data_IF_471631401664
#
_entry.id   IF_471631401664
#
_cell.length_a   1.000
_cell.length_b   1.000
_cell.length_c   1.000
_cell.angle_alpha   90.00
_cell.angle_beta   90.00
_cell.angle_gamma   90.00
#
_symmetry.space_group_name_H-M   'P 1'
#
loop_
_entity.id
_entity.type
_entity.pdbx_description
1 polymer ?
#
# COMPACT_ATOMS: atom_id res chain seq x y z
N UNK A 1 28.34 14.85 1.35
CA UNK A 1 27.25 15.82 1.52
C UNK A 1 26.05 15.75 0.13
N UNK A 2 24.97 15.21 0.21
CA UNK A 2 24.24 14.99 -0.40
C UNK A 2 23.78 16.62 -0.73
N UNK A 3 22.97 17.15 -1.36
CA UNK A 3 22.68 18.29 -2.25
C UNK A 3 21.04 18.20 -2.07
N UNK A 4 20.57 19.00 -1.34
CA UNK A 4 18.82 19.15 -1.50
C UNK A 4 18.60 19.50 -3.11
N UNK A 5 17.60 18.63 -3.96
CA UNK A 5 17.44 19.33 -5.12
C UNK A 5 16.12 19.80 -5.48
N UNK A 6 14.74 18.89 -3.94
CA UNK A 6 13.94 19.60 -4.35
C UNK A 6 12.76 19.72 -2.70
N UNK A 7 12.36 20.41 -2.82
CA UNK A 7 11.14 20.11 -1.20
C UNK A 7 9.88 20.39 -1.71
N UNK A 8 8.99 19.27 -1.57
CA UNK A 8 7.61 19.34 -0.90
C UNK A 8 6.62 19.59 -0.05
N UNK A 9 6.22 20.23 0.02
CA UNK A 9 5.43 20.45 1.49
C UNK A 9 3.99 19.05 1.43
N UNK A 10 3.34 18.84 2.19
CA UNK A 10 2.57 17.77 2.70
C UNK A 10 1.63 18.42 3.41
N UNK A 11 0.51 17.98 3.10
CA UNK A 11 -0.45 18.36 3.69
C UNK A 11 -0.36 17.85 5.83
N UNK A 12 -0.06 16.18 5.21
CA UNK A 12 0.53 16.08 6.71
C UNK A 12 1.40 14.67 6.58
N UNK A 13 1.49 14.12 7.38
CA UNK A 13 2.64 13.12 7.58
C UNK A 13 2.78 12.21 6.13
N UNK A 14 3.72 12.08 5.56
CA UNK A 14 3.73 11.16 4.20
C UNK A 14 4.63 9.61 5.25
N UNK A 15 4.47 8.69 4.59
CA UNK A 15 4.82 7.52 4.85
C UNK A 15 5.71 6.18 3.78
N UNK A 16 5.41 6.44 2.76
CA UNK A 16 6.47 6.12 1.55
C UNK A 16 6.31 6.92 0.33
N UNK A 17 7.09 6.41 -0.84
CA UNK A 17 7.10 6.95 -1.78
C UNK A 17 7.66 5.82 -2.82
N UNK A 18 6.68 6.27 -4.06
CA UNK A 18 6.89 5.35 -5.35
C UNK A 18 7.50 6.23 -6.59
N UNK A 19 8.40 5.79 -7.42
CA UNK A 19 8.88 6.78 -8.47
C UNK A 19 8.39 6.07 -9.97
N UNK A 20 7.77 6.83 -10.56
CA UNK A 20 7.28 6.51 -12.25
C UNK A 20 8.41 6.37 -13.37
N UNK A 21 8.21 4.51 -13.25
CA UNK A 21 9.38 4.45 -14.02
C UNK A 21 9.44 4.95 -15.35
N UNK A 22 8.53 5.95 -16.13
CA UNK A 22 8.75 6.85 -17.63
C UNK A 22 9.15 8.12 -17.09
N UNK A 23 8.33 8.62 -16.49
CA UNK A 23 8.76 10.00 -16.11
C UNK A 23 9.61 10.77 -15.30
N UNK A 24 9.78 9.63 -13.99
CA UNK A 24 10.41 9.96 -12.96
C UNK A 24 9.54 10.64 -11.94
N UNK A 25 8.26 10.94 -12.36
CA UNK A 25 7.71 11.65 -11.19
C UNK A 25 7.17 10.81 -10.03
N UNK A 26 7.65 11.32 -8.78
CA UNK A 26 6.87 10.66 -7.62
C UNK A 26 5.65 10.93 -7.18
N UNK A 27 5.52 9.61 -5.98
CA UNK A 27 4.41 10.19 -5.42
C UNK A 27 4.36 9.64 -4.16
N UNK A 28 4.44 10.46 -3.33
CA UNK A 28 4.21 10.08 -2.05
C UNK A 28 3.11 9.84 -1.07
N UNK A 29 2.72 9.06 -0.22
CA UNK A 29 1.57 8.48 0.35
C UNK A 29 1.37 8.77 1.78
N UNK A 30 0.27 9.46 1.93
CA UNK A 30 0.10 9.60 3.34
C UNK A 30 0.06 8.63 4.67
N UNK A 31 0.62 8.60 5.26
CA UNK A 31 0.49 7.68 6.71
C UNK A 31 -0.79 7.46 7.24
N UNK A 32 -1.21 6.47 7.17
CA UNK A 32 -2.64 6.30 8.09
C UNK A 32 -2.66 7.00 8.98
N UNK A 33 -4.18 7.02 9.45
CA UNK A 33 -5.36 7.48 8.26
C UNK A 33 -5.61 8.65 7.19
N UNK A 34 -4.37 9.17 6.91
CA UNK A 34 -4.32 10.20 6.08
C UNK A 34 -4.70 9.91 4.59
N UNK A 35 -5.56 10.57 4.25
CA UNK A 35 -6.65 10.73 2.97
C UNK A 35 -6.42 11.42 1.50
N UNK A 36 -4.60 11.26 1.59
CA UNK A 36 -4.24 12.32 0.20
C UNK A 36 -2.98 11.77 0.28
N UNK A 37 -2.47 11.48 -1.47
CA UNK A 37 -1.33 11.40 -1.92
C UNK A 37 -0.66 12.78 -2.90
N UNK A 38 0.60 12.77 -2.72
CA UNK A 38 0.74 13.93 -3.46
C UNK A 38 1.87 13.37 -4.74
N UNK A 39 1.09 13.42 -5.85
CA UNK A 39 2.43 13.88 -7.06
C UNK A 39 3.30 14.44 -7.39
N UNK A 40 4.55 14.62 -7.41
CA UNK A 40 5.17 15.71 -7.65
C UNK A 40 6.39 15.38 -8.25
N UNK A 41 7.05 16.31 -9.01
CA UNK A 41 7.99 16.20 -9.93
C UNK A 41 9.60 16.48 -9.59
N UNK A 42 10.45 15.76 -9.18
CA UNK A 42 12.19 15.90 -8.73
C UNK A 42 12.86 16.93 -9.08
N UNK A 43 12.20 17.29 -10.48
CA UNK A 43 13.11 18.37 -10.91
C UNK A 43 12.64 19.61 -10.67
N UNK A 44 11.36 19.46 -9.97
CA UNK A 44 10.36 20.93 -9.54
C UNK A 44 9.89 21.86 -10.59
N UNK A 45 9.68 21.42 -11.83
CA UNK A 45 9.58 21.49 -13.29
C UNK A 45 8.10 21.76 -13.25
N UNK A 46 7.21 21.15 -12.26
CA UNK A 46 5.45 21.32 -12.39
C UNK A 46 5.21 21.07 -11.00
N UNK A 47 3.85 21.70 -10.71
CA UNK A 47 3.61 21.98 -9.34
C UNK A 47 3.10 20.72 -8.64
N UNK A 48 2.79 20.65 -7.63
CA UNK A 48 2.37 19.21 -7.28
C UNK A 48 1.19 18.89 -6.99
N UNK A 49 0.64 17.86 -7.53
CA UNK A 49 -0.85 17.37 -7.40
C UNK A 49 -1.31 16.92 -6.18
N UNK A 50 -2.28 17.34 -5.22
CA UNK A 50 -2.92 16.14 -4.21
C UNK A 50 -3.82 15.38 -4.52
N UNK A 51 -3.94 14.25 -4.46
CA UNK A 51 -4.58 12.92 -4.56
C UNK A 51 -5.36 12.99 -3.62
N UNK A 52 -7.13 12.88 -3.42
CA UNK A 52 -7.75 12.57 -2.02
C UNK A 52 -8.17 11.34 -2.47
N UNK A 53 -8.44 10.55 -1.21
CA UNK A 53 -9.12 9.02 -0.87
C UNK A 53 -10.16 9.42 -1.44
N UNK A 54 -11.03 8.49 -1.68
CA UNK A 54 -12.75 7.96 -1.84
C UNK A 54 -13.15 8.40 -0.46
N UNK A 55 -14.64 9.08 0.07
CA UNK A 55 -15.14 9.14 1.03
C UNK A 55 -15.52 7.45 1.31
N UNK A 56 -14.98 7.15 2.99
CA UNK A 56 -15.06 6.13 3.68
C UNK A 56 -14.03 5.42 3.67
N UNK A 57 -12.48 5.96 2.81
CA UNK A 57 -11.39 4.96 2.99
C UNK A 57 -9.99 6.47 3.20
N UNK A 58 -9.29 5.53 3.53
CA UNK A 58 -7.81 6.30 4.01
C UNK A 58 -6.80 5.66 3.08
N UNK A 59 -5.73 6.24 2.60
CA UNK A 59 -4.47 5.61 2.32
C UNK A 59 -3.57 4.55 3.33
N UNK A 60 -3.18 3.43 2.88
CA UNK A 60 -2.30 2.57 3.89
C UNK A 60 -0.60 3.27 3.92
N UNK A 61 -0.17 4.07 2.62
CA UNK A 61 0.73 4.50 2.58
C UNK A 61 1.95 4.11 1.65
N UNK A 62 0.94 2.94 0.92
CA UNK A 62 2.14 2.28 -0.30
C UNK A 62 1.33 2.43 -1.65
N UNK A 63 2.32 2.17 -2.14
CA UNK A 63 1.68 2.15 -3.92
C UNK A 63 3.31 1.53 -5.07
N UNK A 64 2.27 1.59 -6.17
CA UNK A 64 3.67 1.03 -7.21
C UNK A 64 2.85 1.73 -8.61
N UNK A 65 3.70 2.13 -9.59
CA UNK A 65 3.59 2.20 -11.16
C UNK A 65 3.76 0.98 -11.72
N UNK A 66 2.88 0.84 -12.88
CA UNK A 66 2.87 0.06 -13.87
C UNK A 66 4.08 -0.07 -14.48
N UNK A 67 4.89 -1.04 -15.44
CA UNK A 67 6.01 -0.91 -15.76
C UNK A 67 5.73 0.29 -16.87
N UNK A 68 4.40 -0.07 -17.63
CA UNK A 68 4.48 1.10 -18.59
C UNK A 68 4.32 2.83 -18.12
N UNK A 69 4.47 2.64 -16.73
CA UNK A 69 3.98 4.11 -16.43
C UNK A 69 2.30 4.67 -16.17
N UNK A 70 1.53 3.66 -17.05
CA UNK A 70 0.08 4.66 -17.14
C UNK A 70 -0.59 4.15 -16.02
N UNK A 71 -0.53 3.17 -15.34
CA UNK A 71 -1.25 2.99 -13.68
C UNK A 71 -0.47 3.35 -12.69
N UNK A 72 -0.91 3.64 -11.88
CA UNK A 72 -0.97 3.71 -10.61
C UNK A 72 -1.75 3.06 -9.66
N UNK A 73 -0.97 2.20 -8.57
CA UNK A 73 -1.98 1.15 -7.87
C UNK A 73 -1.53 1.79 -6.61
N UNK A 74 -3.13 2.17 -5.59
CA UNK A 74 -2.25 2.51 -4.27
C UNK A 74 -2.89 1.32 -3.22
N UNK A 75 -2.20 1.33 -2.21
CA UNK A 75 -3.25 0.62 -0.85
C UNK A 75 -4.46 1.46 -0.56
N UNK A 76 -5.73 0.70 -0.10
CA UNK A 76 -5.96 1.55 0.26
C UNK A 76 -6.82 1.12 1.44
N UNK A 77 -7.85 1.44 2.54
CA UNK A 77 -8.44 1.02 4.08
C UNK A 77 -9.86 1.29 3.15
N UNK A 78 -10.62 0.60 3.50
CA UNK A 78 -12.27 0.72 3.03
C UNK A 78 -12.31 0.62 4.84
N UNK A 79 -13.09 1.42 5.55
CA UNK A 79 -12.25 1.52 6.86
C UNK A 79 -14.01 0.81 7.34
N UNK A 80 -15.16 1.47 6.61
CA UNK A 80 -16.63 1.35 6.53
C UNK A 80 -16.64 -0.52 6.66
N UNK A 81 -16.24 -1.21 5.65
CA UNK A 81 -15.99 -1.85 5.56
C UNK A 81 -14.96 -3.14 5.88
N UNK A 82 -14.46 -2.92 6.94
CA UNK A 82 -13.21 -3.79 7.41
C UNK A 82 -12.32 -4.35 6.06
N UNK A 83 -12.42 -3.71 4.76
CA UNK A 83 -11.09 -4.37 3.93
C UNK A 83 -10.55 -3.75 3.57
N UNK A 84 -9.32 -4.22 2.93
CA UNK A 84 -8.46 -3.53 2.23
C UNK A 84 -8.99 -3.68 0.51
N UNK A 85 -8.30 -2.90 -0.16
CA UNK A 85 -8.24 -2.62 -1.59
C UNK A 85 -7.32 -2.00 -2.10
N UNK A 86 -7.09 -1.98 -3.87
CA UNK A 86 -5.77 -1.47 -4.51
C UNK A 86 -6.68 -0.48 -5.34
N UNK A 87 -6.82 0.31 -5.09
CA UNK A 87 -6.55 1.66 -5.79
C UNK A 87 -5.69 1.67 -6.79
N UNK A 88 -6.64 1.87 -8.59
CA UNK A 88 -6.29 2.11 -9.24
C UNK A 88 -6.29 3.67 -10.46
N UNK A 89 -5.01 4.00 -10.66
CA UNK A 89 -4.71 5.26 -11.16
C UNK A 89 -4.55 5.64 -12.28
N UNK A 90 -5.67 6.32 -13.31
CA UNK A 90 -4.86 6.77 -14.68
C UNK A 90 -4.01 7.86 -14.68
N UNK A 91 -2.63 7.43 -15.03
CA UNK A 91 -1.78 8.46 -14.91
C UNK A 91 -1.83 9.73 -15.88
N UNK A 92 -2.05 9.00 -16.66
CA UNK A 92 -2.03 10.45 -18.18
C UNK A 92 -3.72 11.18 -17.87
N UNK A 93 -4.29 10.48 -17.13
CA UNK A 93 -5.99 10.91 -16.96
C UNK A 93 -5.79 11.92 -15.99
N UNK A 94 -4.22 12.06 -15.45
CA UNK A 94 -3.71 13.25 -14.43
C UNK A 94 -4.23 12.71 -12.97
N UNK A 95 -4.00 11.67 -13.03
CA UNK A 95 -4.14 10.51 -11.77
C UNK A 95 -5.24 10.06 -11.29
N UNK A 96 -6.87 10.18 -12.09
CA UNK A 96 -7.94 9.99 -12.21
C UNK A 96 -8.26 8.80 -11.62
N UNK A 97 -8.63 8.44 -10.65
CA UNK A 97 -9.40 6.90 -9.73
C UNK A 97 -9.99 6.58 -11.08
N UNK A 98 -9.91 5.56 -11.34
CA UNK A 98 -10.77 4.84 -12.58
C UNK A 98 -10.95 3.01 -11.93
N UNK A 99 -10.72 2.75 -11.03
CA UNK A 99 -11.34 1.20 -10.30
C UNK A 99 -10.50 0.87 -9.12
N UNK A 100 -10.57 -0.35 -8.72
CA UNK A 100 -9.92 -0.90 -7.66
C UNK A 100 -10.18 -2.51 -7.65
N UNK A 101 -9.01 -3.16 -6.77
CA UNK A 101 -9.12 -4.54 -6.71
C UNK A 101 -9.21 -5.11 -5.50
N UNK A 102 -9.93 -5.94 -4.84
CA UNK A 102 -10.22 -6.71 -3.62
C UNK A 102 -8.75 -7.33 -3.26
N UNK A 103 -8.41 -6.59 -2.11
CA UNK A 103 -6.89 -6.96 -1.46
C UNK A 103 -6.97 -8.66 -0.84
N UNK A 104 -8.35 -9.00 -0.90
CA UNK A 104 -8.80 -10.05 -0.02
C UNK A 104 -8.07 -10.22 1.17
N UNK A 105 -8.15 -9.12 2.24
CA UNK A 105 -7.27 -9.11 3.68
C UNK A 105 -7.97 -7.25 4.30
N UNK A 106 -7.50 -7.52 5.02
CA UNK A 106 -7.23 -6.02 5.83
C UNK A 106 -6.06 -5.83 6.12
N UNK A 107 -6.09 -4.43 6.60
CA UNK A 107 -4.63 -3.76 6.50
C UNK A 107 -3.61 -4.06 5.49
N UNK A 108 -4.15 -3.81 4.01
CA UNK A 108 -3.07 -4.10 3.14
C UNK A 108 -1.57 -2.88 3.51
N UNK A 109 -0.69 -3.55 4.38
CA UNK A 109 -0.08 -2.73 4.87
C UNK A 109 1.18 -2.11 3.26
N UNK A 110 1.69 -2.97 2.22
CA UNK A 110 2.65 -2.92 1.51
C UNK A 110 2.15 -3.96 0.26
N UNK A 111 2.77 -3.31 -0.77
CA UNK A 111 2.26 -4.24 -2.20
C UNK A 111 3.69 -3.62 -3.52
N UNK A 112 3.96 -4.91 -3.68
CA UNK A 112 5.16 -4.78 -4.50
C UNK A 112 4.01 -5.58 -5.86
N UNK A 113 4.94 -4.75 -6.71
CA UNK A 113 4.87 -5.20 -8.14
C UNK A 113 5.39 -6.14 -9.12
N UNK A 114 5.80 -7.45 -9.49
CA UNK A 114 6.59 -8.38 -10.54
C UNK A 114 7.34 -7.67 -11.04
N UNK A 115 8.37 -7.79 -11.85
CA UNK A 115 9.28 -7.20 -12.53
C UNK A 115 9.04 -6.63 -14.36
N UNK A 116 8.05 -7.95 -14.22
CA UNK A 116 7.18 -8.10 -15.68
C UNK A 116 5.76 -7.50 -15.34
N UNK A 117 5.15 -6.74 -14.29
CA UNK A 117 4.57 -5.91 -13.97
C UNK A 117 2.55 -6.84 -14.28
N UNK A 118 3.20 -8.54 -14.17
CA UNK A 118 2.07 -9.28 -13.89
C UNK A 118 1.21 -9.48 -13.09
N UNK A 119 2.27 -9.31 -11.81
CA UNK A 119 1.45 -9.68 -10.66
C UNK A 119 1.65 -8.67 -9.62
N UNK A 120 0.70 -8.67 -8.63
CA UNK A 120 0.41 -7.57 -7.49
C UNK A 120 0.99 -8.39 -6.06
N UNK A 121 1.79 -8.62 -5.49
CA UNK A 121 1.73 -9.09 -4.11
C UNK A 121 1.26 -8.04 -3.21
N UNK A 122 0.38 -8.29 -2.44
CA UNK A 122 -0.07 -7.67 -1.07
C UNK A 122 0.05 -8.00 0.04
N UNK A 123 0.83 -7.50 0.96
CA UNK A 123 0.99 -8.12 2.57
C UNK A 123 -0.05 -6.97 3.38
N UNK A 124 -1.36 -8.03 3.69
CA UNK A 124 -2.27 -8.04 4.50
C UNK A 124 -1.69 -7.84 6.01
N UNK A 125 -1.43 -7.00 6.65
CA UNK A 125 -1.08 -7.51 7.90
C UNK A 125 -2.18 -7.72 9.12
N UNK A 126 -3.27 -8.01 8.33
CA UNK A 126 -4.72 -8.79 9.08
C UNK A 126 -5.01 -7.74 10.73
N UNK A 127 -4.43 -6.34 10.66
CA UNK A 127 -5.18 -5.09 11.40
C UNK A 127 -6.32 -4.35 10.76
N UNK A 128 -7.44 -4.81 11.67
CA UNK A 128 -8.63 -3.58 11.52
C UNK A 128 -8.33 -2.40 12.17
N UNK A 129 -8.05 -1.51 11.79
CA UNK A 129 -7.96 0.33 11.97
C UNK A 129 -9.37 1.05 11.57
N UNK A 130 -9.77 2.07 12.26
CA UNK A 130 -11.19 2.98 11.92
C UNK A 130 -10.73 4.29 12.19
N UNK A 131 -10.83 5.60 11.70
CA UNK A 131 -10.28 6.76 12.27
C UNK A 131 -11.03 7.58 12.99
N UNK A 132 -11.98 7.10 13.95
CA UNK A 132 -12.90 7.13 14.75
C UNK A 132 -12.46 7.13 15.69
N UNK A 133 -11.63 5.99 15.47
CA UNK A 133 -10.58 4.99 17.04
C UNK A 133 -9.15 5.54 16.87
N UNK A 134 -8.97 6.84 16.28
CA UNK A 134 -6.96 6.89 15.84
C UNK A 134 -6.57 5.88 15.47
N UNK A 135 -5.63 5.33 15.81
CA UNK A 135 -4.69 4.40 16.04
C UNK A 135 -4.79 2.73 16.42
N UNK A 136 -6.43 2.73 16.95
CA UNK A 136 -6.46 1.19 17.83
C UNK A 136 -6.67 0.15 16.86
N UNK A 137 -6.29 -0.57 17.44
CA UNK A 137 -5.89 -1.91 16.76
C UNK A 137 -7.27 -2.71 17.14
N UNK A 138 -8.37 -3.16 16.32
CA UNK A 138 -9.81 -3.16 16.74
C UNK A 138 -9.93 -4.72 16.89
N UNK A 139 -9.19 -5.59 16.04
CA UNK A 139 -9.28 -6.66 15.94
C UNK A 139 -7.89 -7.60 16.31
N UNK A 140 -7.22 -8.00 17.64
CA UNK A 140 -6.25 -8.33 17.98
C UNK A 140 -6.28 -9.52 18.02
N UNK A 141 -7.54 -10.10 18.34
CA UNK A 141 -7.74 -11.67 19.09
C UNK A 141 -7.67 -12.20 17.79
N UNK A 142 -8.94 -11.62 16.68
CA UNK A 142 -8.98 -12.15 15.24
C UNK A 142 -8.35 -11.51 14.57
N UNK A 143 -6.60 -11.81 14.58
CA UNK A 143 -5.77 -11.42 13.25
C UNK A 143 -5.84 -11.99 12.08
N UNK A 144 -6.47 -12.12 10.79
CA UNK A 144 -5.79 -13.12 9.80
C UNK A 144 -5.05 -12.46 8.78
N UNK A 145 -3.79 -12.17 8.86
CA UNK A 145 -2.52 -11.85 8.08
C UNK A 145 -1.92 -13.01 7.03
N UNK A 146 -2.37 -12.03 5.78
CA UNK A 146 -2.17 -13.09 4.49
C UNK A 146 -1.31 -12.14 3.31
N UNK A 147 -0.67 -13.14 2.63
CA UNK A 147 0.27 -12.72 1.47
C UNK A 147 -1.08 -12.97 0.12
N UNK A 148 -1.20 -11.81 -0.44
CA UNK A 148 -2.48 -12.30 -1.43
C UNK A 148 -1.54 -11.87 -2.99
N UNK A 149 -1.52 -12.85 -3.92
CA UNK A 149 -1.32 -12.37 -5.68
C UNK A 149 -2.47 -12.44 -6.10
N UNK A 150 -2.10 -11.27 -6.97
CA UNK A 150 -3.11 -10.78 -7.95
C UNK A 150 -2.71 -10.59 -9.28
N UNK A 151 -3.47 -10.92 -10.13
CA UNK A 151 -3.39 -10.58 -11.86
C UNK A 151 -3.43 -9.10 -12.01
N UNK A 152 -2.14 -8.53 -11.88
CA UNK A 152 -2.35 -7.01 -12.00
C UNK A 152 -3.43 -6.16 -13.30
N UNK A 153 -3.38 -6.82 -14.31
CA UNK A 153 -4.55 -6.67 -15.02
C UNK A 153 -5.91 -6.70 -14.67
N UNK A 154 -6.39 -7.82 -14.13
CA UNK A 154 -7.72 -8.17 -13.67
C UNK A 154 -8.16 -7.73 -12.17
N UNK A 155 -7.09 -7.86 -11.31
CA UNK A 155 -7.37 -8.11 -10.18
C UNK A 155 -7.86 -9.65 -9.99
N UNK A 156 -7.38 -10.36 -10.59
CA UNK A 156 -8.50 -11.93 -10.13
C UNK A 156 -6.94 -12.23 -8.83
N UNK A 157 -7.51 -13.11 -8.62
CA UNK A 157 -7.03 -13.84 -7.24
C UNK A 157 -6.21 -14.70 -8.20
N UNK A 158 -4.94 -15.13 -7.67
CA UNK A 158 -3.71 -16.38 -8.20
C UNK A 158 -3.54 -17.16 -7.31
N UNK A 159 -3.74 -16.25 -5.89
CA UNK A 159 -3.11 -16.90 -4.88
C UNK A 159 -2.84 -16.41 -3.72
N UNK A 160 -3.48 -17.55 -2.11
CA UNK A 160 -3.17 -16.66 -1.25
C UNK A 160 -2.07 -17.40 0.00
N UNK A 161 -1.61 -16.80 0.55
CA UNK A 161 -0.49 -17.47 1.80
C UNK A 161 -1.28 -17.11 2.90
N UNK A 162 -1.38 -17.58 3.98
CA UNK A 162 -1.37 -17.55 5.42
C UNK A 162 -0.45 -18.09 6.61
N UNK A 163 0.01 -17.48 7.14
CA UNK A 163 0.73 -17.92 8.39
C UNK A 163 -0.08 -19.24 9.22
N UNK A 164 0.59 -20.14 10.14
CA UNK A 164 0.25 -20.79 10.85
C UNK A 164 -0.64 -20.44 12.12
N UNK A 165 -1.82 -20.68 11.93
CA UNK A 165 -2.61 -20.30 13.04
C UNK A 165 -2.03 -20.01 14.31
N UNK A 166 -1.03 -20.41 15.20
CA UNK A 166 -0.44 -19.96 16.02
C UNK A 166 0.38 -18.55 15.91
N UNK A 167 0.96 -18.17 14.98
CA UNK A 167 1.23 -17.60 14.55
C UNK A 167 0.50 -16.18 13.72
N UNK A 168 -1.21 -16.10 14.28
CA UNK A 168 -1.78 -15.46 13.72
C UNK A 168 -1.38 -13.63 14.45
N UNK A 169 -0.41 -13.51 15.25
CA UNK A 169 -0.70 -12.23 15.65
C UNK A 169 0.69 -11.69 14.93
N UNK A 170 1.04 -12.26 14.15
CA UNK A 170 2.60 -11.74 13.37
C UNK A 170 1.74 -10.90 11.76
N UNK A 171 1.47 -9.51 12.13
CA UNK A 171 1.21 -8.84 11.39
C UNK A 171 2.44 -8.26 10.19
N UNK A 172 1.72 -9.29 9.22
CA UNK A 172 3.39 -9.33 7.66
C UNK A 172 2.94 -7.33 7.73
N UNK A 173 4.01 -6.67 7.15
CA UNK A 173 4.60 -5.27 7.17
C UNK A 173 5.66 -5.62 5.52
N UNK A 174 6.73 -4.84 5.77
CA UNK A 174 7.50 -4.76 4.59
C UNK A 174 7.80 -5.93 3.57
N UNK A 175 8.36 -5.73 2.91
CA UNK A 175 8.27 -7.09 1.77
C UNK A 175 9.43 -6.58 0.22
N UNK A 176 10.15 -7.43 -0.13
CA UNK A 176 10.70 -7.27 -0.73
C UNK A 176 11.11 -8.67 -2.06
N UNK A 177 11.56 -8.64 -2.56
CA UNK A 177 11.52 -9.54 -3.92
C UNK A 177 13.43 -9.71 -4.01
N UNK A 178 13.84 -11.09 -4.02
CA UNK A 178 14.87 -11.52 -4.37
C UNK A 178 15.82 -11.56 -5.33
N UNK A 179 16.80 -12.01 -5.98
CA UNK A 179 17.04 -12.11 -7.19
C UNK A 179 16.56 -13.28 -7.79
N UNK A 180 15.65 -14.16 -7.26
CA UNK A 180 15.41 -15.18 -7.84
C UNK A 180 13.27 -15.10 -8.38
N UNK A 181 13.09 -13.70 -7.56
CA UNK A 181 11.50 -13.63 -7.68
C UNK A 181 11.03 -13.83 -6.43
N UNK A 182 11.80 -14.49 -5.29
CA UNK A 182 11.07 -15.21 -4.21
C UNK A 182 10.81 -13.60 -3.48
N UNK A 183 9.29 -13.82 -2.76
CA UNK A 183 9.39 -13.11 -1.94
C UNK A 183 9.44 -12.77 -0.48
N UNK A 184 10.50 -11.94 0.15
CA UNK A 184 10.75 -12.09 1.43
C UNK A 184 9.71 -10.86 2.23
N UNK A 185 9.22 -11.37 3.19
CA UNK A 185 8.79 -10.75 4.33
C UNK A 185 8.75 -10.40 5.86
N UNK A 186 9.24 -9.05 6.50
CA UNK A 186 8.96 -8.52 7.66
C UNK A 186 7.84 -8.99 8.73
N UNK A 187 7.35 -9.39 9.75
CA UNK A 187 6.37 -9.28 10.48
C UNK A 187 6.62 -8.07 11.64
N UNK A 188 5.58 -7.70 12.62
CA UNK A 188 5.48 -6.88 13.35
C UNK A 188 4.59 -8.17 14.33
N UNK A 189 5.58 -8.48 15.40
CA UNK A 189 4.00 -9.47 16.41
C UNK A 189 3.42 -7.70 17.43
N UNK A 190 2.11 -8.57 17.37
CA UNK A 190 0.95 -7.52 17.74
C UNK A 190 0.59 -8.20 18.81
N UNK A 191 1.04 -9.63 19.50
CA UNK A 191 0.38 -9.88 20.60
C UNK A 191 1.03 -9.56 22.40
N UNK A 192 1.00 -10.24 23.27
CA UNK A 192 1.33 -9.92 24.81
C UNK A 192 3.07 -10.18 24.09
N UNK A 193 4.04 -9.10 25.13
CA UNK A 193 4.93 -9.38 25.08
C UNK A 193 5.98 -10.77 25.38
N UNK A 194 4.82 -11.73 26.20
CA UNK A 194 5.21 -12.72 26.92
C UNK A 194 5.01 -13.97 26.09
N UNK A 195 4.12 -13.55 24.97
CA UNK A 195 3.87 -14.71 24.20
C UNK A 195 4.46 -14.68 22.51
N UNK A 196 5.65 -13.50 22.53
CA UNK A 196 5.93 -13.71 21.68
C UNK A 196 7.21 -15.20 20.77
N UNK A 197 6.62 -15.07 19.65
CA UNK A 197 6.98 -16.96 19.23
C UNK A 197 8.25 -16.64 18.50
#
# INVERSE_FOLDING_TARGET
>A
AGTLLTRVDLPDRGHDVTFSPTDGRGVVFARQPGTFAVVFDPAGQAAPVTLISTEGRHFFGHGAFSPDGRLLYATENDYDNARSVIGIFDVAGGFRRIGEFDAHGTGAHEMLLTADGSTLVVANGGIETHPDYGRAELNLATMDPNLVFLDARSGGLIGQLRLSADLYQLSIRHMAFDAQGRVWFGCQFRGAPQTQP
#
